data_IF_468537072810
#
_entry.id   IF_468537072810
#
_cell.length_a   1.000
_cell.length_b   1.000
_cell.length_c   1.000
_cell.angle_alpha   90.00
_cell.angle_beta   90.00
_cell.angle_gamma   90.00
#
_symmetry.space_group_name_H-M   'P 1'
#
loop_
_entity.id
_entity.type
_entity.pdbx_description
1 polymer ?
#
# COMPACT_ATOMS: atom_id res chain seq x y z
N UNK A 1 5.94 9.52 7.64
CA UNK A 1 7.30 8.68 6.79
C UNK A 1 7.17 8.48 5.62
N UNK A 2 8.16 8.37 4.73
CA UNK A 2 7.94 7.95 3.09
C UNK A 2 6.86 6.75 2.85
N UNK A 3 6.17 6.83 2.23
CA UNK A 3 5.22 5.98 1.77
C UNK A 3 5.80 4.95 0.80
N UNK A 4 4.95 3.89 0.82
CA UNK A 4 5.45 2.32 -0.02
C UNK A 4 4.73 2.07 -1.36
N UNK A 5 5.82 2.18 -2.08
CA UNK A 5 5.26 2.18 -3.66
C UNK A 5 4.73 0.49 -3.73
N UNK A 6 4.34 -0.02 -4.78
CA UNK A 6 3.67 -0.98 -5.54
C UNK A 6 4.97 -2.03 -4.74
N UNK A 7 4.31 -3.31 -4.39
CA UNK A 7 4.80 -4.28 -3.34
C UNK A 7 5.67 -3.99 -2.67
N UNK A 8 5.45 -2.88 -1.77
CA UNK A 8 6.16 -2.49 -0.79
C UNK A 8 5.65 -2.72 0.76
N UNK A 9 6.23 -3.44 1.22
CA UNK A 9 5.71 -3.98 2.61
C UNK A 9 5.09 -2.57 3.38
N UNK A 10 4.01 -3.44 4.22
CA UNK A 10 2.80 -2.41 5.08
C UNK A 10 2.00 -2.82 6.23
N UNK A 11 1.83 -2.34 6.93
CA UNK A 11 1.12 -2.89 8.08
C UNK A 11 -0.13 -1.80 8.32
N UNK A 12 -0.54 -0.98 7.52
CA UNK A 12 -1.78 -0.32 6.89
C UNK A 12 -1.78 0.44 5.64
N UNK A 13 -3.21 0.53 5.48
CA UNK A 13 -3.46 1.05 4.25
C UNK A 13 -2.76 2.78 4.03
N UNK A 14 -2.08 3.58 5.28
CA UNK A 14 -1.85 4.55 5.40
C UNK A 14 -0.29 4.43 5.31
N UNK A 15 0.27 3.46 4.77
CA UNK A 15 1.69 3.08 4.34
C UNK A 15 2.00 3.18 3.30
N UNK A 16 0.83 2.87 2.39
CA UNK A 16 0.82 2.88 1.15
C UNK A 16 1.20 4.32 0.15
N UNK A 17 1.54 4.16 -1.08
CA UNK A 17 1.50 5.78 -1.22
C UNK A 17 0.26 6.41 -2.27
N UNK A 18 -0.15 7.17 -2.83
CA UNK A 18 -1.50 7.47 -3.55
C UNK A 18 -1.79 5.78 -4.56
N UNK A 19 -2.61 6.05 -4.96
CA UNK A 19 -3.55 4.37 -5.83
C UNK A 19 -3.00 3.29 -5.19
N UNK A 20 -2.56 3.30 -4.08
CA UNK A 20 -2.11 1.93 -2.98
C UNK A 20 -2.75 1.80 -2.19
N UNK A 21 -3.42 0.73 -2.06
CA UNK A 21 -3.78 0.05 -0.15
C UNK A 21 -3.05 -1.12 -0.06
N UNK A 22 -2.95 -1.30 1.42
CA UNK A 22 -2.13 -2.33 2.01
C UNK A 22 -2.98 -3.64 1.80
N UNK A 23 -2.43 -4.87 0.89
CA UNK A 23 -3.37 -6.30 1.22
C UNK A 23 -3.19 -6.69 2.01
N UNK A 24 -4.42 -6.54 3.59
CA UNK A 24 -3.70 -7.49 4.94
C UNK A 24 -4.17 -8.64 4.55
N UNK A 25 -3.22 -9.34 5.18
CA UNK A 25 -2.79 -10.84 5.37
C UNK A 25 -1.81 -11.28 4.39
N UNK A 26 -1.21 -10.18 3.25
CA UNK A 26 0.10 -10.39 2.48
C UNK A 26 0.71 -9.70 2.84
N UNK A 27 0.62 -8.42 3.26
CA UNK A 27 1.51 -7.02 3.88
C UNK A 27 1.73 -6.19 3.12
N UNK A 28 1.89 -5.94 1.46
CA UNK A 28 2.25 -5.17 0.67
C UNK A 28 1.38 -4.27 0.12
N UNK A 29 1.70 -3.15 -0.30
CA UNK A 29 0.94 -2.33 -0.91
C UNK A 29 0.73 -2.54 -2.37
N UNK A 30 -0.75 -2.75 -2.95
CA UNK A 30 -1.50 -3.27 -3.97
C UNK A 30 -2.20 -1.97 -4.49
N UNK A 31 -2.42 -1.84 -6.03
CA UNK A 31 -3.30 -0.79 -6.60
C UNK A 31 -4.97 -1.07 -6.19
N UNK A 32 -5.11 -0.24 -5.54
CA UNK A 32 -6.60 0.06 -4.63
C UNK A 32 -8.07 0.40 -5.38
N UNK A 33 -7.78 0.91 -6.91
CA UNK A 33 -8.78 0.67 -7.58
C UNK A 33 -9.03 2.50 -8.31
N UNK A 34 -7.81 3.38 -7.59
CA UNK A 34 -7.96 4.61 -7.72
C UNK A 34 -6.79 5.10 -9.06
N UNK A 35 -7.14 6.45 -9.48
CA UNK A 35 -6.18 7.20 -10.49
C UNK A 35 -6.11 8.42 -9.95
#
# INVERSE_FOLDING_TARGET
>A
GACRWFLGGCKSTSDCCEHLSCKMGLDYCAWDGTF
#
